data_IF_335593395655
#
_entry.id   IF_335593395655
#
_cell.length_a   1.000
_cell.length_b   1.000
_cell.length_c   1.000
_cell.angle_alpha   90.00
_cell.angle_beta   90.00
_cell.angle_gamma   90.00
#
_symmetry.space_group_name_H-M   'P 1'
#
loop_
_entity.id
_entity.type
_entity.pdbx_description
1 polymer ?
#
# COMPACT_ATOMS: atom_id res chain seq x y z
N UNK A 1 6.64 19.15 3.93
CA UNK A 1 6.32 18.00 3.56
C UNK A 1 4.80 17.95 3.22
N UNK A 2 4.66 16.53 1.85
CA UNK A 2 3.62 16.95 1.13
C UNK A 2 2.67 15.91 1.95
N UNK A 3 1.37 16.18 1.73
CA UNK A 3 0.29 15.58 2.33
C UNK A 3 0.43 13.64 2.23
N UNK A 4 0.51 13.45 1.52
CA UNK A 4 0.64 12.09 0.59
C UNK A 4 1.94 11.33 1.92
N UNK A 5 3.27 11.96 2.37
CA UNK A 5 4.17 11.49 3.07
C UNK A 5 3.85 12.14 4.49
N UNK A 6 3.49 13.02 5.31
CA UNK A 6 2.81 12.76 6.13
C UNK A 6 1.41 12.03 6.81
N UNK A 7 0.59 11.50 5.89
CA UNK A 7 -0.38 10.77 5.99
C UNK A 7 0.05 9.52 6.08
N UNK A 8 1.27 9.00 4.92
CA UNK A 8 2.11 7.43 5.88
C UNK A 8 2.39 7.16 7.01
N UNK A 9 3.33 8.63 7.51
CA UNK A 9 3.78 8.67 8.54
C UNK A 9 3.39 8.87 9.89
N UNK A 10 1.76 9.25 9.75
CA UNK A 10 1.04 9.24 10.80
C UNK A 10 0.29 7.67 10.18
N UNK A 11 -0.21 6.86 9.32
CA UNK A 11 -0.39 6.07 9.28
C UNK A 11 0.40 4.54 9.92
N UNK A 12 1.75 5.01 9.93
CA UNK A 12 2.90 3.97 10.30
C UNK A 12 2.88 4.29 11.96
N UNK A 13 2.19 5.31 12.55
CA UNK A 13 2.61 5.24 13.93
C UNK A 13 0.88 4.87 14.25
N UNK A 14 0.14 4.96 13.60
CA UNK A 14 -1.18 4.20 13.97
C UNK A 14 -0.97 2.69 14.32
N UNK A 15 -0.11 2.32 12.55
CA UNK A 15 -0.27 0.70 12.87
C UNK A 15 0.97 0.53 13.59
N UNK A 16 1.92 1.20 13.97
CA UNK A 16 3.26 0.69 14.64
C UNK A 16 2.00 0.26 16.14
N UNK A 17 1.42 1.10 16.86
CA UNK A 17 0.85 0.75 18.29
C UNK A 17 0.02 -0.49 17.94
N UNK A 18 -0.66 -0.55 17.04
CA UNK A 18 -1.62 -1.57 16.51
C UNK A 18 -1.47 -2.65 16.76
N UNK A 19 -0.53 -3.08 15.43
CA UNK A 19 0.09 -4.30 15.17
C UNK A 19 1.43 -4.68 15.60
N UNK A 20 2.16 -3.54 16.13
CA UNK A 20 3.54 -4.02 16.87
C UNK A 20 3.51 -3.60 18.04
N UNK A 21 2.59 -3.44 18.82
CA UNK A 21 2.46 -2.44 19.96
C UNK A 21 3.71 -1.20 20.25
N UNK A 22 3.43 -0.45 19.69
CA UNK A 22 4.42 0.80 19.36
C UNK A 22 5.82 0.14 19.52
N UNK A 23 6.67 -0.87 19.28
CA UNK A 23 7.96 -1.39 19.54
C UNK A 23 8.72 -1.22 18.35
N UNK A 24 8.37 -0.50 17.18
CA UNK A 24 9.23 0.01 16.18
C UNK A 24 9.68 1.62 15.96
N UNK A 25 11.10 1.50 16.31
CA UNK A 25 11.62 2.62 16.19
C UNK A 25 11.25 3.82 14.74
N UNK A 26 11.03 5.05 14.64
CA UNK A 26 11.24 5.98 13.52
C UNK A 26 11.79 5.74 12.60
N UNK A 27 11.14 5.81 11.39
CA UNK A 27 12.01 5.48 10.41
C UNK A 27 11.76 6.87 8.99
N UNK A 28 12.28 6.87 7.92
CA UNK A 28 12.26 7.83 7.06
C UNK A 28 10.84 7.42 6.28
N UNK A 29 9.72 7.80 5.56
CA UNK A 29 9.17 7.53 5.19
C UNK A 29 9.02 8.18 3.75
N UNK A 30 9.77 7.61 2.48
CA UNK A 30 9.48 8.22 0.89
C UNK A 30 8.84 7.46 0.46
N UNK A 31 8.22 8.39 -0.45
CA UNK A 31 7.70 8.43 -1.98
C UNK A 31 8.44 8.24 -3.08
N UNK A 32 8.72 7.23 -3.71
CA UNK A 32 9.82 7.58 -5.03
C UNK A 32 9.21 6.30 -5.66
N UNK A 33 9.58 6.92 -7.28
CA UNK A 33 9.62 5.65 -8.19
C UNK A 33 10.05 4.14 -7.90
N UNK A 34 9.30 3.38 -8.22
CA UNK A 34 10.17 1.73 -7.67
C UNK A 34 9.34 1.08 -9.02
N UNK A 35 9.99 0.41 -10.00
CA UNK A 35 9.97 0.11 -11.16
C UNK A 35 9.18 -1.50 -10.75
N UNK A 36 10.08 -2.66 -9.54
CA UNK A 36 10.38 -3.70 -9.11
C UNK A 36 9.18 -4.01 -8.24
N UNK A 37 9.00 -3.09 -7.20
CA UNK A 37 8.54 -2.69 -6.23
C UNK A 37 7.57 -2.15 -5.74
N UNK A 38 6.28 -2.62 -5.01
CA UNK A 38 5.45 -1.68 -4.58
C UNK A 38 5.91 -0.95 -3.15
N UNK A 39 6.66 -1.17 -2.15
CA UNK A 39 7.53 -0.99 -1.76
C UNK A 39 8.83 -1.59 -1.21
N UNK A 40 9.62 -0.86 -0.60
CA UNK A 40 10.88 -1.87 -0.24
C UNK A 40 11.25 -0.88 1.38
N UNK A 41 11.76 -2.11 2.17
CA UNK A 41 12.16 -1.75 3.61
C UNK A 41 14.11 -1.52 3.22
N UNK A 42 14.70 -0.41 3.64
CA UNK A 42 16.21 -0.26 3.95
C UNK A 42 16.66 -1.32 5.00
N UNK A 43 17.13 -2.14 5.40
CA UNK A 43 17.87 -2.70 6.68
C UNK A 43 18.96 -2.03 6.76
N UNK A 44 19.61 -0.69 6.78
CA UNK A 44 20.57 0.07 6.78
C UNK A 44 20.28 1.44 7.28
N UNK A 45 20.99 2.38 8.34
CA UNK A 45 20.82 3.86 8.17
C UNK A 45 21.03 4.79 7.04
N UNK A 46 20.06 4.58 5.79
CA UNK A 46 20.58 4.95 4.87
C UNK A 46 20.01 7.01 5.30
N UNK A 47 19.88 6.91 6.34
CA UNK A 47 19.36 8.13 5.90
C UNK A 47 20.33 8.72 7.37
N UNK A 48 20.82 9.81 8.07
CA UNK A 48 21.12 11.05 9.34
C UNK A 48 20.84 11.90 9.36
N UNK A 49 20.51 11.98 10.75
CA UNK A 49 20.24 13.62 11.57
C UNK A 49 21.66 13.36 12.55
N UNK A 50 22.09 14.34 12.75
CA UNK A 50 23.30 14.64 14.02
C UNK A 50 24.18 12.92 13.93
N UNK A 51 24.10 12.11 14.99
CA UNK A 51 24.91 11.30 14.90
C UNK A 51 23.72 10.11 15.00
N UNK A 52 22.75 10.45 14.74
CA UNK A 52 21.86 9.20 14.67
C UNK A 52 21.36 8.53 13.11
N UNK A 53 21.43 7.49 13.23
CA UNK A 53 20.83 6.69 11.92
C UNK A 53 19.65 6.40 12.08
N UNK A 54 18.80 6.83 10.58
CA UNK A 54 17.45 6.00 10.18
C UNK A 54 17.71 4.82 9.32
N UNK A 55 16.70 4.63 8.84
CA UNK A 55 16.23 3.42 8.26
C UNK A 55 14.91 3.93 7.41
N UNK A 56 14.82 3.44 6.31
CA UNK A 56 13.84 3.84 5.29
C UNK A 56 12.47 2.97 4.97
N UNK A 57 11.35 3.05 4.73
CA UNK A 57 10.64 2.54 3.99
C UNK A 57 10.27 3.50 2.72
N UNK A 58 10.07 3.06 1.39
CA UNK A 58 10.02 3.74 0.17
C UNK A 58 8.96 2.74 -0.04
N UNK A 59 7.96 3.73 -0.16
CA UNK A 59 6.16 3.10 -1.05
C UNK A 59 6.85 3.56 -2.92
N UNK A 60 6.70 2.98 -3.47
CA UNK A 60 6.39 3.28 -4.98
C UNK A 60 4.86 4.41 -5.28
N UNK A 61 5.83 5.12 -5.95
CA UNK A 61 4.72 6.78 -6.27
C UNK A 61 3.63 6.19 -7.46
N UNK A 62 4.11 5.49 -8.25
CA UNK A 62 3.38 4.69 -9.14
C UNK A 62 1.99 3.71 -8.87
N UNK A 63 2.54 3.17 -7.07
CA UNK A 63 1.55 1.85 -6.14
C UNK A 63 0.34 3.34 -5.79
N UNK A 64 0.68 4.33 -5.49
CA UNK A 64 -0.39 4.93 -4.74
C UNK A 64 -1.88 5.07 -5.37
N UNK A 65 -1.64 5.29 -6.73
CA UNK A 65 -2.86 5.46 -7.25
C UNK A 65 -3.88 4.10 -6.96
N UNK A 66 -3.79 2.59 -6.42
CA UNK A 66 -4.65 1.51 -5.88
C UNK A 66 -5.71 2.19 -4.51
N UNK A 67 -6.21 1.38 -4.57
CA UNK A 67 -7.11 1.43 -3.04
C UNK A 67 -6.41 1.67 -1.92
N UNK A 68 -6.84 2.41 -1.07
CA UNK A 68 -6.03 2.81 0.19
C UNK A 68 -5.65 1.56 0.65
N UNK A 69 -6.26 0.39 0.96
CA UNK A 69 -6.27 -0.68 1.80
C UNK A 69 -4.94 -1.84 0.92
N UNK A 70 -4.75 -1.37 0.07
CA UNK A 70 -3.54 -1.86 -1.09
C UNK A 70 -2.18 -1.21 -0.72
N UNK A 71 -2.42 0.27 -0.30
CA UNK A 71 -1.75 1.36 -0.21
C UNK A 71 -1.00 0.62 1.15
N UNK A 72 -1.90 0.52 1.88
CA UNK A 72 -1.76 0.29 3.67
C UNK A 72 -1.12 -1.28 4.23
N UNK A 73 -1.82 -2.24 2.84
CA UNK A 73 -1.00 -3.22 3.12
C UNK A 73 0.41 -3.39 2.57
N UNK A 74 0.74 -2.18 1.58
CA UNK A 74 2.00 -2.37 1.46
C UNK A 74 3.24 -1.45 2.46
N UNK A 75 2.65 -0.17 3.42
CA UNK A 75 3.20 0.06 3.99
C UNK A 75 3.21 -1.03 5.14
N UNK A 76 2.40 -1.89 5.45
CA UNK A 76 2.31 -2.96 6.49
C UNK A 76 3.36 -3.93 6.04
N UNK A 77 3.11 -4.20 4.62
CA UNK A 77 4.31 -5.61 4.09
C UNK A 77 5.72 -5.66 5.18
N UNK A 78 6.18 -4.05 4.57
CA UNK A 78 7.56 -3.27 4.78
C UNK A 78 7.68 -2.88 6.49
N UNK A 79 6.77 -2.78 7.00
CA UNK A 79 6.62 -2.88 8.31
C UNK A 79 7.13 -4.00 9.29
N UNK A 80 6.29 -5.17 8.52
CA UNK A 80 6.77 -6.97 8.70
C UNK A 80 8.07 -6.88 8.78
N UNK A 81 9.42 -6.32 7.66
CA UNK A 81 10.51 -6.18 7.58
C UNK A 81 11.06 -5.58 8.47
N UNK A 82 10.96 -4.87 8.44
CA UNK A 82 11.63 -3.55 9.77
C UNK A 82 11.40 -4.44 11.37
N UNK A 83 10.51 -5.24 11.69
CA UNK A 83 10.00 -5.84 12.78
C UNK A 83 10.85 -6.91 12.83
N UNK A 84 10.94 -7.88 11.95
CA UNK A 84 11.63 -8.79 11.86
C UNK A 84 13.65 -8.85 11.67
N UNK A 85 13.70 -7.66 11.23
CA UNK A 85 14.91 -6.82 11.20
C UNK A 85 15.64 -6.18 12.62
N UNK A 86 13.86 -5.63 13.49
CA UNK A 86 14.75 -5.68 14.91
C UNK A 86 14.81 -6.65 15.87
N UNK A 87 13.70 -8.10 15.71
CA UNK A 87 13.23 -9.18 16.28
C UNK A 87 14.89 -10.15 15.85
N UNK A 88 15.85 -10.02 14.89
CA UNK A 88 16.55 -10.72 14.32
C UNK A 88 16.04 -11.80 13.51
N UNK A 89 14.78 -11.67 13.26
CA UNK A 89 14.35 -12.57 12.21
C UNK A 89 14.60 -12.48 11.04
N UNK A 90 15.28 -13.87 11.03
CA UNK A 90 15.40 -13.73 8.95
C UNK A 90 14.15 -13.96 8.07
N UNK A 91 13.77 -13.47 7.64
CA UNK A 91 12.19 -13.36 6.70
C UNK A 91 12.23 -14.03 5.58
N UNK A 92 13.76 -13.25 4.84
CA UNK A 92 13.78 -13.41 3.40
C UNK A 92 15.18 -14.53 3.50
N UNK A 93 15.43 -14.56 2.31
CA UNK A 93 16.28 -15.44 1.84
C UNK A 93 17.06 -15.02 0.18
N UNK A 94 17.72 -15.73 -0.19
CA UNK A 94 17.96 -15.45 -2.09
C UNK A 94 18.55 -14.31 -1.96
N UNK A 95 19.82 -13.37 -1.01
CA UNK A 95 19.44 -11.70 -1.01
C UNK A 95 18.80 -10.73 -0.93
N UNK A 96 17.25 -11.27 -0.11
CA UNK A 96 16.04 -10.64 0.38
C UNK A 96 15.20 -10.78 -0.72
N UNK A 97 15.05 -11.12 -1.57
CA UNK A 97 14.16 -11.09 -2.50
C UNK A 97 13.19 -12.40 -2.51
N UNK A 98 13.60 -13.70 -2.05
CA UNK A 98 12.63 -14.57 -1.45
C UNK A 98 12.17 -14.63 -0.22
N UNK A 99 10.81 -14.50 0.11
CA UNK A 99 10.21 -14.12 1.42
C UNK A 99 9.71 -15.46 1.80
N UNK A 100 10.27 -16.12 3.36
CA UNK A 100 9.79 -17.59 3.79
C UNK A 100 9.09 -17.70 4.75
N UNK A 101 8.89 -18.74 5.23
CA UNK A 101 7.34 -19.20 5.87
C UNK A 101 7.82 -18.11 7.06
N UNK A 102 8.40 -17.55 8.02
CA UNK A 102 8.86 -16.65 8.93
C UNK A 102 8.23 -15.42 8.66
N UNK A 103 8.54 -14.62 7.55
CA UNK A 103 7.55 -13.56 6.92
C UNK A 103 6.25 -13.63 6.93
N UNK A 104 6.21 -14.89 6.09
CA UNK A 104 4.25 -14.93 6.09
C UNK A 104 3.37 -14.97 7.57
N UNK A 105 4.33 -15.97 8.75
CA UNK A 105 3.88 -15.99 9.62
C UNK A 105 3.69 -14.99 10.63
N UNK A 106 4.61 -13.87 10.94
CA UNK A 106 4.91 -12.70 10.81
C UNK A 106 3.43 -11.42 10.33
N UNK A 107 3.62 -11.41 9.45
CA UNK A 107 2.35 -10.75 8.54
C UNK A 107 1.45 -11.04 8.46
N UNK A 108 1.28 -11.88 8.55
CA UNK A 108 -0.66 -13.12 9.00
C UNK A 108 -0.83 -12.69 10.69
N UNK A 109 -0.51 -12.68 11.68
CA UNK A 109 -0.12 -12.17 13.31
C UNK A 109 -0.77 -10.47 13.03
N UNK A 110 -0.45 -9.91 12.06
CA UNK A 110 -0.56 -8.26 11.70
C UNK A 110 -1.55 -7.93 10.67
N UNK A 111 -2.71 -8.89 10.55
CA UNK A 111 -3.77 -8.71 9.80
C UNK A 111 -3.46 -8.65 8.18
N UNK A 112 -2.26 -9.21 7.77
CA UNK A 112 -2.10 -9.43 6.07
C UNK A 112 -2.34 -10.61 5.79
N UNK A 113 -2.98 -11.08 4.70
CA UNK A 113 -2.78 -12.25 4.23
C UNK A 113 -1.94 -12.58 3.11
N UNK A 114 -1.51 -13.65 3.44
CA UNK A 114 -0.08 -13.77 2.73
C UNK A 114 -0.40 -15.22 1.17
N UNK A 115 -0.03 -14.82 0.00
CA UNK A 115 0.11 -15.65 -0.55
C UNK A 115 1.40 -16.42 -1.22
N UNK A 116 1.38 -16.95 -2.56
CA UNK A 116 2.74 -17.55 -2.51
C UNK A 116 3.28 -17.47 -4.21
N UNK A 117 4.37 -16.92 -4.06
CA UNK A 117 4.49 -17.10 -5.35
C UNK A 117 6.11 -17.65 -5.74
N UNK A 118 6.06 -18.95 -6.90
CA UNK A 118 7.78 -19.65 -6.55
C UNK A 118 9.22 -18.60 -7.00
N UNK A 119 8.83 -17.54 -7.37
CA UNK A 119 9.82 -16.54 -7.80
C UNK A 119 10.46 -15.61 -6.81
N UNK A 120 9.32 -15.23 -6.12
CA UNK A 120 9.90 -14.51 -4.56
C UNK A 120 9.27 -14.85 -3.24
N UNK A 121 8.49 -16.05 -3.35
CA UNK A 121 7.93 -16.86 -2.36
C UNK A 121 6.80 -16.16 -1.82
N UNK A 122 6.45 -16.23 -0.26
CA UNK A 122 5.27 -15.70 0.39
C UNK A 122 5.35 -14.21 0.37
N UNK A 123 5.00 -13.56 -0.54
CA UNK A 123 5.09 -12.32 -1.02
C UNK A 123 3.86 -11.68 -1.64
N UNK A 124 3.02 -12.18 -2.13
CA UNK A 124 1.99 -11.94 -2.67
C UNK A 124 1.20 -11.24 -1.63
N UNK A 125 0.76 -10.25 -1.51
CA UNK A 125 0.01 -9.38 -0.14
C UNK A 125 -1.61 -8.70 -0.40
N UNK A 126 -2.11 -9.41 0.36
CA UNK A 126 -3.50 -8.61 0.53
C UNK A 126 -3.83 -8.22 1.79
N UNK A 127 -4.91 -7.43 2.37
CA UNK A 127 -5.42 -7.22 3.43
C UNK A 127 -6.40 -8.62 3.88
N UNK A 128 -6.92 -8.66 5.14
CA UNK A 128 -7.66 -8.99 5.68
C UNK A 128 -8.59 -8.37 5.73
N UNK A 129 -10.31 -9.03 6.39
CA UNK A 129 -11.14 -8.65 6.44
C UNK A 129 -10.93 -7.57 7.54
N UNK A 130 -10.58 -7.89 8.59
CA UNK A 130 -10.02 -7.55 9.93
C UNK A 130 -9.13 -6.46 9.19
N UNK A 131 -8.07 -6.38 8.89
CA UNK A 131 -7.46 -4.82 8.31
C UNK A 131 -8.10 -3.77 7.22
N UNK A 132 -9.17 -4.59 6.59
CA UNK A 132 -9.79 -3.83 5.77
C UNK A 132 -11.18 -3.12 6.63
N UNK A 133 -11.36 -3.72 7.84
CA UNK A 133 -12.52 -3.13 8.89
C UNK A 133 -11.70 -1.89 9.68
N UNK A 134 -10.37 -2.36 9.81
CA UNK A 134 -9.25 -1.54 10.61
C UNK A 134 -9.29 -0.17 9.90
N UNK A 135 -8.85 -0.16 9.02
CA UNK A 135 -8.70 1.00 7.99
C UNK A 135 -10.02 1.69 7.79
N UNK A 136 -10.96 1.19 7.05
CA UNK A 136 -12.85 1.71 7.19
C UNK A 136 -12.48 2.43 8.81
N UNK A 137 -12.29 1.42 9.62
CA UNK A 137 -12.79 2.29 11.33
C UNK A 137 -11.65 3.62 11.85
N UNK A 138 -10.54 3.77 11.20
CA UNK A 138 -9.61 4.84 11.07
C UNK A 138 -10.29 6.07 10.09
N UNK A 139 -10.67 5.46 8.92
CA UNK A 139 -11.44 6.92 8.46
C UNK A 139 -10.56 7.12 6.83
N UNK A 140 -9.72 6.44 6.55
CA UNK A 140 -8.68 6.48 5.72
C UNK A 140 -9.32 6.14 4.18
N UNK A 141 -10.32 6.05 4.06
CA UNK A 141 -11.31 5.78 3.18
C UNK A 141 -11.35 6.91 2.06
N UNK A 142 -11.12 6.79 0.84
CA UNK A 142 -11.25 8.02 -0.17
C UNK A 142 -10.25 8.97 -0.13
N UNK A 143 -9.17 8.71 0.68
CA UNK A 143 -7.95 9.59 0.77
C UNK A 143 -7.53 9.27 -0.72
N UNK A 144 -6.72 10.47 -1.62
CA UNK A 144 -6.03 10.24 -3.04
C UNK A 144 -4.74 10.24 -2.74
N UNK A 145 -3.97 9.19 -2.69
CA UNK A 145 -2.85 9.47 -2.58
C UNK A 145 -2.50 9.23 -4.17
N UNK A 146 -2.57 9.54 -4.85
CA UNK A 146 -2.11 9.50 -6.36
C UNK A 146 -1.41 11.01 -6.27
N UNK A 147 -0.20 10.57 -7.36
CA UNK A 147 0.45 12.13 -7.04
C UNK A 147 -0.44 12.97 -8.77
N UNK A 148 -1.19 14.00 -8.09
CA UNK A 148 -1.72 14.98 -8.96
C UNK A 148 -0.85 16.24 -9.59
N UNK A 149 -0.81 14.96 -10.97
CA UNK A 149 0.31 15.52 -11.53
C UNK A 149 0.36 14.57 -13.13
N UNK A 150 0.21 15.28 -14.18
CA UNK A 150 0.17 14.75 -15.89
C UNK A 150 -0.39 13.62 -16.06
N UNK A 151 -1.74 14.02 -16.42
CA UNK A 151 -2.46 12.99 -17.93
C UNK A 151 -2.45 13.71 -18.76
N UNK A 152 -1.22 13.24 -19.71
CA UNK A 152 -2.05 13.50 -21.29
C UNK A 152 -1.97 14.66 -22.41
N UNK A 153 -0.64 15.16 -22.44
CA UNK A 153 -0.39 15.67 -23.67
C UNK A 153 0.33 14.68 -24.44
N UNK A 154 -0.42 13.84 -25.27
CA UNK A 154 0.15 12.81 -26.52
C UNK A 154 -0.36 13.81 -27.04
N UNK A 155 0.59 14.59 -27.95
CA UNK A 155 0.17 15.13 -29.23
C UNK A 155 2.01 15.92 -29.31
N UNK A 156 1.96 15.72 -30.53
CA UNK A 156 3.30 15.58 -30.77
C UNK A 156 3.98 16.99 -30.92
N UNK A 157 4.69 17.62 -31.99
CA UNK A 157 5.82 18.47 -32.24
C UNK A 157 6.33 19.73 -31.23
N UNK A 158 7.64 19.56 -31.23
CA UNK A 158 8.78 20.48 -31.32
C UNK A 158 8.69 22.05 -30.61
N UNK A 159 9.37 22.21 -29.09
CA UNK A 159 10.18 23.36 -29.43
C UNK A 159 9.67 24.03 -27.75
N UNK A 160 10.33 24.70 -27.22
CA UNK A 160 10.01 26.13 -26.47
C UNK A 160 10.09 26.42 -24.86
N UNK A 161 11.11 27.12 -24.22
CA UNK A 161 11.16 27.29 -23.34
C UNK A 161 9.33 28.38 -22.44
N UNK A 162 9.41 27.90 -21.40
CA UNK A 162 9.13 29.43 -20.79
C UNK A 162 8.12 29.40 -19.42
N UNK A 163 8.11 29.31 -17.97
CA UNK A 163 7.65 30.39 -17.41
C UNK A 163 5.74 29.89 -16.77
N UNK A 164 5.56 30.00 -15.93
CA UNK A 164 4.53 29.74 -14.66
C UNK A 164 4.39 31.71 -14.58
N UNK A 165 2.96 32.02 -14.16
CA UNK A 165 2.39 31.56 -13.08
C UNK A 165 0.99 31.86 -13.42
N UNK A 166 0.40 30.45 -12.45
CA UNK A 166 -0.98 31.28 -11.08
C UNK A 166 -2.54 30.75 -12.40
N UNK A 167 -3.13 29.95 -11.75
CA UNK A 167 -4.84 30.09 -11.84
C UNK A 167 -5.41 28.64 -11.07
N UNK A 168 -5.73 29.21 -9.94
CA UNK A 168 -6.82 27.99 -9.40
C UNK A 168 -7.99 27.81 -10.22
N UNK A 169 -8.15 26.67 -9.85
CA UNK A 169 -9.47 25.86 -10.73
C UNK A 169 -9.94 24.71 -9.57
N UNK A 170 -11.19 24.82 -8.78
CA UNK A 170 -11.79 24.00 -8.57
C UNK A 170 -12.11 22.91 -9.58
N UNK A 171 -11.77 21.49 -9.09
CA UNK A 171 -12.04 19.94 -9.86
C UNK A 171 -12.61 19.36 -8.84
N UNK A 172 -14.23 18.92 -9.03
CA UNK A 172 -14.74 18.17 -8.18
C UNK A 172 -14.53 16.98 -7.83
N UNK A 173 -13.99 16.49 -7.22
CA UNK A 173 -13.87 14.94 -6.42
C UNK A 173 -14.07 13.91 -7.45
N UNK A 174 -13.09 13.55 -8.49
CA UNK A 174 -13.49 12.15 -9.46
C UNK A 174 -13.86 10.93 -8.47
N UNK A 175 -15.07 10.34 -8.89
CA UNK A 175 -15.26 8.74 -8.23
C UNK A 175 -14.40 8.27 -8.24
N UNK A 176 -14.15 7.42 -7.24
CA UNK A 176 -13.19 6.40 -7.59
C UNK A 176 -13.88 4.78 -8.43
N UNK A 177 -13.05 4.55 -9.24
CA UNK A 177 -13.15 3.60 -10.19
C UNK A 177 -13.34 2.18 -10.20
N UNK A 178 -12.95 1.55 -8.61
CA UNK A 178 -12.95 0.56 -7.90
C UNK A 178 -14.75 0.35 -7.18
N UNK A 179 -14.96 -0.97 -8.03
CA UNK A 179 -16.21 -1.66 -7.40
C UNK A 179 -15.88 -2.72 -6.43
N UNK A 180 -17.42 -2.86 -5.96
CA UNK A 180 -17.23 -3.77 -4.72
C UNK A 180 -18.46 -5.06 -4.97
N UNK A 181 -18.08 -5.98 -5.06
CA UNK A 181 -18.99 -6.94 -5.62
C UNK A 181 -19.20 -7.96 -3.92
N UNK A 182 -20.12 -8.17 -3.85
CA UNK A 182 -20.58 -9.05 -2.46
C UNK A 182 -21.44 -9.94 -2.98
N UNK A 183 -21.19 -11.51 -2.32
CA UNK A 183 -22.03 -12.76 -2.62
C UNK A 183 -23.41 -12.68 -1.62
N UNK A 184 -24.68 -12.62 -2.40
CA UNK A 184 -25.83 -12.38 -1.47
C UNK A 184 -25.65 -13.01 -0.21
N UNK A 185 -25.48 -14.27 -0.53
CA UNK A 185 -25.56 -15.57 0.42
C UNK A 185 -24.83 -15.73 1.72
N UNK A 186 -23.27 -15.54 1.11
CA UNK A 186 -22.52 -15.50 2.44
C UNK A 186 -21.63 -13.96 3.11
N UNK A 187 -21.53 -13.27 1.85
CA UNK A 187 -21.18 -11.65 2.68
C UNK A 187 -19.46 -11.49 1.98
N UNK A 188 -19.02 -12.85 1.19
CA UNK A 188 -17.79 -12.63 0.75
C UNK A 188 -17.72 -11.81 -0.17
N UNK A 189 -16.70 -10.96 -0.69
CA UNK A 189 -16.74 -9.60 -1.09
C UNK A 189 -14.99 -9.71 -2.16
N UNK A 190 -15.41 -8.83 -3.18
CA UNK A 190 -14.25 -8.53 -4.22
C UNK A 190 -14.56 -7.39 -4.64
N UNK A 191 -13.30 -7.06 -4.82
CA UNK A 191 -13.30 -5.59 -5.21
C UNK A 191 -12.26 -5.95 -7.19
N UNK A 192 -13.10 -4.69 -7.77
CA UNK A 192 -12.29 -4.94 -8.80
C UNK A 192 -12.77 -3.19 -9.76
N UNK A 193 -11.32 -2.95 -10.78
CA UNK A 193 -11.20 -1.67 -11.21
C UNK A 193 -12.08 -1.64 -12.39
N UNK A 194 -12.72 -2.74 -12.86
CA UNK A 194 -13.08 -3.10 -14.18
C UNK A 194 -14.92 -3.54 -13.71
N UNK A 195 -15.58 -3.06 -15.12
CA UNK A 195 -16.67 -4.42 -14.66
C UNK A 195 -16.43 -5.84 -14.90
N UNK A 196 -16.78 -7.28 -14.47
CA UNK A 196 -16.58 -8.02 -14.34
C UNK A 196 -17.82 -9.23 -13.15
N UNK A 197 -17.87 -10.00 -14.24
CA UNK A 197 -18.74 -11.39 -13.89
C UNK A 197 -17.91 -12.00 -13.03
N UNK A 198 -18.42 -11.68 -11.39
CA UNK A 198 -18.31 -13.37 -10.39
C UNK A 198 -18.73 -13.72 -9.74
N UNK A 199 -18.40 -15.19 -10.05
CA UNK A 199 -19.54 -16.05 -9.22
C UNK A 199 -18.00 -16.16 -7.33
N UNK A 200 -19.34 -16.36 -6.68
CA UNK A 200 -19.11 -17.34 -5.35
C UNK A 200 -18.60 -18.75 -5.48
N UNK A 201 -18.07 -19.58 -5.60
CA UNK A 201 -17.76 -20.93 -5.46
C UNK A 201 -18.51 -21.52 -4.29
N UNK A 202 -18.92 -21.23 -3.04
CA UNK A 202 -18.91 -21.31 -2.15
C UNK A 202 -20.65 -21.67 -1.95
N UNK A 203 -21.01 -20.67 -2.41
CA UNK A 203 -22.36 -20.58 -3.01
C UNK A 203 -23.09 -20.89 -3.78
N UNK A 204 -21.88 -21.06 -5.01
CA UNK A 204 -22.22 -21.25 -6.75
C UNK A 204 -23.63 -20.08 -6.78
N UNK A 205 -23.47 -18.95 -6.35
CA UNK A 205 -24.01 -17.56 -7.17
C UNK A 205 -22.94 -16.50 -7.83
N UNK A 206 -23.68 -15.78 -8.59
CA UNK A 206 -23.38 -14.26 -8.89
C UNK A 206 -23.06 -13.80 -7.67
N UNK A 207 -21.95 -13.02 -8.10
CA UNK A 207 -21.56 -11.48 -6.63
C UNK A 207 -22.33 -10.59 -7.36
N UNK A 208 -22.80 -9.87 -6.57
CA UNK A 208 -23.55 -8.58 -6.81
C UNK A 208 -22.82 -7.48 -6.56
N UNK A 209 -22.80 -6.25 -7.82
CA UNK A 209 -22.24 -5.27 -7.20
C UNK A 209 -22.95 -4.50 -6.47
N UNK A 210 -22.12 -3.51 -5.24
CA UNK A 210 -22.67 -2.74 -4.60
C UNK A 210 -22.64 -1.43 -4.89
N UNK A 211 -23.64 -0.94 -5.05
CA UNK A 211 -23.66 0.46 -6.04
C UNK A 211 -23.00 1.36 -4.60
N UNK A 212 -22.54 2.85 -5.10
CA UNK A 212 -22.38 3.70 -3.39
C UNK A 212 -23.23 4.82 -3.41
#
# INVERSE_FOLDING_TARGET
>A
MSEITSFLEHAYGVLNDTYFEGSLPPVVITVQSSPKAYGHYTTWDAWRQDEKGYREINLGAENLSRAIELTISTLLHEMVHHYCAMAGIKDTSRGGTYHNKKFKAEAEKRGLVIGYDPRIGHSPTSPSDGLIAFIEGQGWTGIDLSRTGWYGASGGAEGGSGSDPGGGADTGKKKSNVRKYICPTCGCSVRATKEVHIGCLDCDCPMELVEK
#
